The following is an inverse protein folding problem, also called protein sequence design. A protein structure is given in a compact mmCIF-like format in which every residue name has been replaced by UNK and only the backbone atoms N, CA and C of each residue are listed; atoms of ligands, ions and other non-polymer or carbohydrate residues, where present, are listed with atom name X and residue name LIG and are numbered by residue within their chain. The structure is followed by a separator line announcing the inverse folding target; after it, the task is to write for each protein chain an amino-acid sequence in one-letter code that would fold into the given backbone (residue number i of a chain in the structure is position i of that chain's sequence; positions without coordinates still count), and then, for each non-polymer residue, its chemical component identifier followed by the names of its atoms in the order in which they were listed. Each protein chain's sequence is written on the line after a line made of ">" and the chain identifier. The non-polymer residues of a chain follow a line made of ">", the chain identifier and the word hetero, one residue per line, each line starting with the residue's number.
data_IF_194981466193
#
_entry.id   IF_194981466193
#
_cell.length_a   1.000
_cell.length_b   1.000
_cell.length_c   1.000
_cell.angle_alpha   90.00
_cell.angle_beta   90.00
_cell.angle_gamma   90.00
#
_symmetry.space_group_name_H-M   'P 1'
#
loop_
_entity.id
_entity.type
_entity.pdbx_description
1 polymer ?
#
# COMPACT_ATOMS: atom_id res chain seq x y z
N UNK A 1 25.59 -51.51 -10.76
CA UNK A 1 25.29 -51.72 -12.04
C UNK A 1 24.72 -51.01 -12.85
N UNK A 2 25.65 -49.86 -13.67
CA UNK A 2 24.98 -49.36 -14.58
C UNK A 2 24.44 -49.85 -15.84
N UNK A 3 23.88 -49.53 -16.98
CA UNK A 3 23.76 -48.85 -17.91
C UNK A 3 22.59 -48.03 -18.14
N UNK A 4 22.86 -46.38 -18.32
CA UNK A 4 23.40 -45.82 -20.01
C UNK A 4 22.45 -46.34 -21.06
N UNK A 5 21.72 -45.41 -21.47
CA UNK A 5 21.29 -45.89 -23.14
C UNK A 5 20.74 -43.96 -23.35
N UNK A 6 21.54 -43.14 -23.48
CA UNK A 6 22.01 -42.74 -25.07
C UNK A 6 20.58 -42.06 -25.78
N UNK A 7 20.77 -40.65 -25.79
CA UNK A 7 20.37 -39.96 -27.26
C UNK A 7 19.57 -40.12 -28.03
N UNK A 8 19.07 -38.99 -28.64
CA UNK A 8 18.11 -38.87 -30.24
C UNK A 8 18.15 -37.15 -30.30
N UNK A 9 19.07 -36.83 -31.19
CA UNK A 9 18.86 -35.66 -31.50
C UNK A 9 17.37 -35.42 -32.43
N UNK A 10 16.73 -34.23 -32.72
CA UNK A 10 16.31 -33.72 -33.61
C UNK A 10 16.11 -32.21 -33.42
N UNK A 11 16.51 -31.86 -34.52
CA UNK A 11 16.88 -30.29 -35.30
C UNK A 11 15.32 -30.02 -35.69
N UNK A 12 14.99 -28.84 -35.44
CA UNK A 12 13.95 -28.08 -36.20
C UNK A 12 14.13 -26.55 -35.78
N UNK A 13 14.69 -26.09 -37.08
CA UNK A 13 14.16 -24.78 -37.64
C UNK A 13 14.44 -23.63 -37.01
N UNK A 14 15.41 -22.42 -37.17
CA UNK A 14 15.52 -20.95 -36.94
C UNK A 14 14.28 -20.37 -37.65
N UNK A 15 13.63 -19.48 -36.81
CA UNK A 15 13.31 -18.41 -37.83
C UNK A 15 13.55 -17.19 -37.16
N UNK A 16 14.72 -16.58 -37.47
CA UNK A 16 14.75 -15.10 -37.69
C UNK A 16 13.39 -14.17 -37.62
N UNK A 17 13.41 -13.49 -36.45
CA UNK A 17 12.23 -11.99 -36.36
C UNK A 17 12.87 -10.88 -35.67
N UNK A 18 14.25 -10.47 -36.11
CA UNK A 18 14.52 -9.14 -35.28
C UNK A 18 13.98 -7.59 -35.92
N UNK A 19 13.24 -7.91 -34.93
CA UNK A 19 12.39 -6.62 -34.72
C UNK A 19 13.53 -5.52 -33.78
N UNK A 20 13.84 -4.42 -34.75
CA UNK A 20 14.63 -3.02 -34.18
C UNK A 20 14.05 -2.16 -33.07
N UNK A 21 14.68 -2.10 -31.86
CA UNK A 21 14.29 -1.38 -31.05
C UNK A 21 14.38 0.38 -31.55
N UNK A 22 13.35 0.89 -31.79
CA UNK A 22 13.19 2.64 -32.23
C UNK A 22 13.52 3.19 -31.32
N UNK A 23 14.64 3.70 -30.80
CA UNK A 23 15.11 4.82 -30.11
C UNK A 23 14.87 5.96 -30.55
N UNK A 24 13.65 6.50 -30.57
CA UNK A 24 12.88 7.80 -31.03
C UNK A 24 13.62 8.90 -30.28
N UNK A 25 14.75 9.48 -30.44
CA UNK A 25 15.41 10.43 -30.48
C UNK A 25 14.37 11.79 -31.24
N UNK A 26 13.60 12.24 -30.84
CA UNK A 26 13.24 13.31 -31.22
C UNK A 26 14.22 14.38 -30.91
N UNK A 27 15.45 14.68 -32.10
CA UNK A 27 15.98 15.14 -32.66
C UNK A 27 15.32 16.31 -33.16
N UNK A 28 14.66 17.59 -32.51
CA UNK A 28 13.67 18.61 -33.36
C UNK A 28 15.24 19.82 -33.97
N UNK A 29 14.91 18.64 -35.08
CA UNK A 29 15.29 19.68 -36.78
C UNK A 29 15.49 21.23 -36.70
N UNK A 30 16.30 21.65 -36.09
CA UNK A 30 16.96 22.93 -36.68
C UNK A 30 16.95 23.35 -38.12
N UNK A 31 16.75 22.58 -38.85
CA UNK A 31 16.52 22.57 -40.06
C UNK A 31 15.77 23.63 -41.27
N UNK A 32 14.45 23.39 -40.14
CA UNK A 32 13.33 24.14 -40.60
C UNK A 32 13.19 25.71 -40.28
N UNK A 33 14.30 26.20 -39.53
CA UNK A 33 14.09 27.16 -39.09
C UNK A 33 15.00 27.94 -39.45
N UNK A 34 15.79 27.28 -40.67
CA UNK A 34 17.00 28.20 -41.08
C UNK A 34 16.12 28.37 -42.95
N UNK A 35 15.38 27.47 -43.52
CA UNK A 35 14.53 27.82 -44.36
C UNK A 35 13.26 28.57 -45.05
N UNK A 36 12.93 28.82 -43.60
CA UNK A 36 11.83 29.83 -43.14
C UNK A 36 12.92 31.53 -43.40
N UNK A 37 13.93 31.66 -42.56
CA UNK A 37 14.25 32.65 -42.57
C UNK A 37 14.94 32.86 -44.41
N UNK A 38 15.52 31.95 -44.77
CA UNK A 38 16.41 32.71 -46.45
C UNK A 38 15.00 32.82 -47.05
N UNK A 39 13.70 31.88 -47.02
CA UNK A 39 13.14 32.55 -47.68
C UNK A 39 12.22 34.06 -47.50
N UNK A 40 12.01 34.55 -46.43
CA UNK A 40 11.88 35.46 -46.08
C UNK A 40 12.83 36.71 -46.62
N UNK A 41 13.84 36.53 -46.41
CA UNK A 41 14.92 37.37 -46.93
C UNK A 41 15.06 37.34 -48.43
N UNK A 42 14.64 36.52 -49.23
CA UNK A 42 14.31 36.47 -50.47
C UNK A 42 13.21 37.16 -51.37
N UNK A 43 12.27 36.84 -50.25
CA UNK A 43 10.56 37.44 -51.19
C UNK A 43 11.04 39.54 -50.32
N UNK A 44 11.47 39.96 -49.26
CA UNK A 44 12.09 41.03 -49.26
C UNK A 44 12.51 41.54 -50.41
N UNK A 45 13.86 41.15 -50.67
CA UNK A 45 14.45 41.57 -52.01
C UNK A 45 14.04 42.10 -53.24
N UNK A 46 12.71 40.78 -53.51
CA UNK A 46 11.55 41.56 -54.55
C UNK A 46 10.77 42.57 -54.71
N UNK A 47 10.42 42.96 -53.49
CA UNK A 47 9.60 44.06 -53.58
C UNK A 47 10.09 45.49 -53.67
N UNK A 48 11.72 45.40 -53.58
CA UNK A 48 12.43 46.94 -53.83
C UNK A 48 12.67 47.40 -55.49
N UNK A 49 12.59 46.48 -56.38
CA UNK A 49 13.05 46.61 -57.69
C UNK A 49 11.95 47.54 -58.84
N UNK A 50 10.48 47.75 -58.08
CA UNK A 50 9.65 47.68 -58.94
C UNK A 50 8.72 49.02 -58.83
N UNK A 51 9.29 50.13 -58.47
CA UNK A 51 8.72 51.56 -58.21
C UNK A 51 9.46 52.31 -58.93
N UNK A 52 10.14 52.54 -60.26
CA UNK A 52 11.08 53.99 -60.59
C UNK A 52 9.91 54.90 -60.78
N UNK A 53 10.00 55.71 -59.89
CA UNK A 53 9.50 57.48 -59.87
C UNK A 53 10.51 57.91 -59.15
N UNK A 54 11.46 59.26 -59.54
CA UNK A 54 12.58 59.90 -59.00
C UNK A 54 12.31 60.13 -57.29
N UNK A 55 13.11 60.18 -56.34
CA UNK A 55 13.22 61.05 -55.25
C UNK A 55 13.08 62.37 -55.31
N UNK A 56 11.53 62.64 -54.45
CA UNK A 56 11.38 63.91 -54.49
C UNK A 56 11.94 64.15 -52.86
N UNK A 57 13.21 65.09 -53.30
CA UNK A 57 13.56 65.34 -51.94
C UNK A 57 12.50 66.26 -50.52
N UNK A 58 11.93 65.11 -49.71
CA UNK A 58 11.37 65.59 -48.94
C UNK A 58 12.35 66.02 -48.03
N UNK A 59 12.38 67.46 -47.67
CA UNK A 59 13.07 68.08 -46.68
C UNK A 59 12.24 67.92 -45.22
N UNK A 60 13.32 66.29 -44.34
CA UNK A 60 13.04 66.37 -43.38
C UNK A 60 13.44 67.32 -42.43
N UNK A 61 12.27 68.14 -41.93
CA UNK A 61 12.16 69.19 -40.97
C UNK A 61 13.43 67.75 -39.54
N UNK A 62 14.07 68.49 -38.63
CA UNK A 62 14.28 67.99 -37.93
C UNK A 62 13.24 68.20 -36.37
N UNK A 63 12.54 66.83 -36.05
CA UNK A 63 11.66 66.36 -35.13
C UNK A 63 12.84 67.24 -33.96
N UNK A 64 12.37 68.06 -33.47
CA UNK A 64 12.63 68.64 -32.07
C UNK A 64 12.09 67.24 -30.91
N UNK A 65 13.21 66.46 -30.97
CA UNK A 65 12.92 65.63 -29.91
C UNK A 65 12.73 65.70 -28.83
N UNK A 66 11.16 65.93 -28.41
CA UNK A 66 10.84 66.07 -26.84
C UNK A 66 12.10 65.25 -25.97
N UNK A 67 13.28 66.46 -25.43
CA UNK A 67 13.90 66.11 -24.67
C UNK A 67 13.09 65.54 -23.37
N UNK A 68 12.05 65.87 -22.60
CA UNK A 68 11.51 65.54 -21.45
C UNK A 68 10.26 64.62 -21.12
N UNK A 69 10.80 63.30 -22.23
CA UNK A 69 9.93 61.79 -21.82
C UNK A 69 11.32 60.75 -21.66
N UNK A 70 12.07 60.76 -22.02
CA UNK A 70 13.28 60.07 -21.22
C UNK A 70 13.75 60.44 -20.07
N UNK A 71 13.39 61.38 -19.84
CA UNK A 71 13.86 61.67 -18.09
C UNK A 71 12.84 61.50 -17.14
N UNK A 72 11.82 61.32 -17.45
CA UNK A 72 10.25 60.73 -16.97
C UNK A 72 10.52 59.26 -16.49
N UNK A 73 10.61 58.27 -17.62
CA UNK A 73 10.94 57.22 -18.10
C UNK A 73 11.95 56.68 -16.87
N UNK A 74 13.45 57.35 -17.07
CA UNK A 74 14.77 56.82 -16.51
C UNK A 74 14.45 57.12 -14.56
N UNK A 75 13.64 58.60 -14.34
CA UNK A 75 12.95 58.70 -13.37
C UNK A 75 12.43 57.87 -12.39
N UNK A 76 11.14 57.35 -12.97
CA UNK A 76 10.40 56.36 -12.98
C UNK A 76 10.86 54.78 -12.84
N UNK A 77 11.47 54.10 -13.78
CA UNK A 77 12.36 52.94 -13.60
C UNK A 77 13.52 53.42 -12.57
N UNK A 78 14.45 53.97 -11.95
CA UNK A 78 15.00 54.39 -10.86
C UNK A 78 14.23 54.70 -9.68
N UNK A 79 13.01 55.43 -9.23
CA UNK A 79 12.21 54.72 -8.02
C UNK A 79 11.93 53.69 -7.83
N UNK A 80 10.94 52.92 -8.85
CA UNK A 80 10.08 51.63 -8.60
C UNK A 80 10.83 50.87 -8.99
N UNK A 81 12.11 50.30 -9.78
CA UNK A 81 13.13 48.88 -9.89
C UNK A 81 14.04 49.30 -8.89
N UNK A 82 14.91 50.19 -9.12
CA UNK A 82 16.25 50.38 -8.32
C UNK A 82 16.16 50.70 -7.02
N UNK A 83 15.14 51.85 -6.72
CA UNK A 83 15.43 51.80 -4.80
C UNK A 83 14.57 50.84 -3.99
N UNK A 84 13.96 50.24 -4.65
CA UNK A 84 13.04 49.00 -3.91
C UNK A 84 14.37 47.72 -3.96
N UNK A 85 14.97 47.12 -4.89
CA UNK A 85 16.23 46.00 -5.21
C UNK A 85 17.05 47.09 -4.27
N UNK A 86 17.36 47.72 -4.17
CA UNK A 86 18.82 48.68 -3.52
C UNK A 86 18.13 48.14 -1.55
N UNK A 87 17.13 48.56 -1.47
CA UNK A 87 16.60 48.52 -0.03
C UNK A 87 16.48 47.00 0.39
N UNK A 88 16.03 46.01 -0.75
CA UNK A 88 16.00 44.27 -0.59
C UNK A 88 17.35 43.84 -0.06
N UNK A 89 18.41 44.55 -1.02
CA UNK A 89 19.51 43.96 -0.96
C UNK A 89 20.12 44.33 0.66
N UNK A 90 19.88 45.55 0.78
CA UNK A 90 20.47 45.99 2.24
C UNK A 90 19.88 44.93 3.01
N UNK A 91 18.57 45.20 2.98
CA UNK A 91 17.69 44.09 3.91
C UNK A 91 18.56 42.40 4.19
N UNK A 92 18.72 42.12 3.42
CA UNK A 92 19.19 40.66 2.89
C UNK A 92 20.37 40.49 3.05
N UNK A 93 21.44 41.62 3.21
CA UNK A 93 22.98 41.79 3.64
C UNK A 93 23.20 41.87 4.72
N UNK A 94 22.46 43.15 5.80
CA UNK A 94 22.78 43.36 6.68
C UNK A 94 21.64 43.08 7.52
N UNK A 95 20.26 42.80 7.63
CA UNK A 95 19.34 42.51 9.00
C UNK A 95 18.89 41.12 8.29
N UNK A 96 18.79 40.54 7.66
CA UNK A 96 18.17 39.13 7.48
C UNK A 96 19.22 38.27 8.00
N UNK A 97 18.01 37.42 9.21
CA UNK A 97 19.24 36.38 10.39
C UNK A 97 19.66 34.78 9.26
N UNK A 98 20.49 34.89 9.51
CA UNK A 98 21.76 33.37 8.86
C UNK A 98 20.60 32.06 8.96
N UNK A 99 19.94 31.67 8.06
CA UNK A 99 19.56 30.21 8.31
C UNK A 99 20.20 28.91 7.99
N UNK A 100 20.39 28.44 9.10
CA UNK A 100 21.63 27.06 8.96
C UNK A 100 19.83 25.39 8.62
N UNK A 101 20.57 24.47 7.50
CA UNK A 101 20.05 23.50 7.66
C UNK A 101 20.12 22.27 7.93
N UNK A 102 19.51 21.77 9.21
CA UNK A 102 19.96 20.42 8.93
C UNK A 102 19.18 19.17 7.99
N UNK A 103 19.42 18.44 7.18
CA UNK A 103 19.27 17.59 6.69
C UNK A 103 18.80 15.91 7.38
N UNK A 104 18.26 15.12 7.25
CA UNK A 104 17.83 14.05 8.04
C UNK A 104 17.12 13.08 7.07
N UNK A 105 17.67 12.04 6.75
CA UNK A 105 17.40 11.08 5.90
C UNK A 105 17.09 9.44 6.65
N UNK A 106 15.70 9.31 6.80
CA UNK A 106 15.17 7.56 7.29
C UNK A 106 14.19 6.98 6.61
N UNK A 107 14.11 6.13 7.34
CA UNK A 107 12.66 5.04 6.40
C UNK A 107 12.65 3.94 7.97
N UNK A 108 11.50 3.93 7.53
CA UNK A 108 10.55 2.82 8.79
C UNK A 108 10.35 1.46 7.69
N UNK A 109 11.51 0.89 8.56
CA UNK A 109 11.47 -0.63 8.36
C UNK A 109 11.05 -1.92 9.27
N UNK A 110 10.75 -2.73 8.87
CA UNK A 110 10.61 -4.35 9.67
C UNK A 110 11.43 -5.27 10.11
N UNK A 111 11.66 -5.39 11.12
CA UNK A 111 12.86 -6.36 11.37
C UNK A 111 12.30 -7.76 11.14
N UNK A 112 12.44 -8.08 9.81
CA UNK A 112 12.69 -9.06 8.91
C UNK A 112 13.50 -9.75 9.09
N UNK A 113 13.25 -10.99 10.56
CA UNK A 113 13.90 -12.47 10.12
C UNK A 113 13.86 -12.80 9.11
N UNK A 114 14.79 -13.03 8.08
CA UNK A 114 14.97 -14.05 7.11
C UNK A 114 14.95 -15.85 7.74
N UNK A 115 13.33 -15.85 8.72
CA UNK A 115 13.43 -17.32 9.14
C UNK A 115 13.29 -17.90 7.75
N UNK A 116 14.54 -18.89 7.47
CA UNK A 116 14.84 -19.73 6.81
C UNK A 116 13.55 -21.05 6.69
N UNK A 117 12.07 -20.60 6.28
CA UNK A 117 10.75 -21.28 6.32
C UNK A 117 10.51 -21.39 4.69
N UNK A 118 11.57 -22.76 4.66
CA UNK A 118 11.08 -23.81 3.37
C UNK A 118 10.44 -23.16 1.83
N UNK A 119 11.71 -23.40 1.08
CA UNK A 119 11.93 -22.46 -0.16
C UNK A 119 10.22 -23.01 -1.05
N UNK A 120 9.54 -24.19 -0.30
CA UNK A 120 8.83 -24.84 -0.69
C UNK A 120 7.32 -23.89 -0.55
N UNK A 121 7.44 -22.70 0.54
CA UNK A 121 6.45 -21.59 1.15
C UNK A 121 6.55 -20.11 0.00
N UNK A 122 7.76 -20.27 -0.32
CA UNK A 122 8.37 -19.39 -0.82
C UNK A 122 7.92 -19.28 -2.53
N UNK A 123 7.52 -20.52 -3.10
CA UNK A 123 6.97 -20.76 -4.44
C UNK A 123 5.78 -20.08 -4.28
N UNK A 124 4.91 -20.71 -3.25
CA UNK A 124 3.21 -20.45 -3.43
C UNK A 124 3.28 -18.94 -2.95
N UNK A 125 4.27 -18.21 -2.72
CA UNK A 125 3.92 -16.97 -1.70
C UNK A 125 4.57 -15.95 -3.32
N UNK A 126 4.95 -16.35 -4.02
CA UNK A 126 5.22 -15.85 -5.50
C UNK A 126 3.72 -15.24 -6.10
N UNK A 127 2.76 -16.14 -6.11
CA UNK A 127 1.63 -15.54 -6.54
C UNK A 127 0.80 -14.80 -6.03
N UNK A 128 1.28 -14.38 -5.07
CA UNK A 128 1.08 -12.87 -3.61
C UNK A 128 1.86 -11.73 -3.84
N UNK A 129 2.85 -12.00 -4.81
CA UNK A 129 3.87 -10.93 -4.84
C UNK A 129 2.86 -9.39 -4.32
N UNK A 130 2.12 -8.94 -4.85
CA UNK A 130 1.51 -7.42 -4.79
C UNK A 130 1.64 -7.12 -3.64
N UNK A 131 1.58 -7.51 -2.23
CA UNK A 131 0.75 -6.96 -1.08
C UNK A 131 2.22 -7.28 -0.35
N UNK A 132 3.74 -7.55 0.28
CA UNK A 132 4.37 -7.64 1.04
C UNK A 132 4.97 -6.23 0.57
N UNK A 133 5.52 -5.48 -0.80
CA UNK A 133 6.04 -4.15 -0.48
C UNK A 133 5.23 -2.99 -0.28
N UNK A 134 3.76 -3.25 -0.22
CA UNK A 134 3.14 -1.96 0.25
C UNK A 134 2.71 -1.65 1.54
N UNK A 135 3.26 -2.38 2.69
CA UNK A 135 3.39 -2.19 4.29
C UNK A 135 4.06 -0.99 4.78
N UNK A 136 5.42 -1.36 3.93
CA UNK A 136 6.62 -0.82 4.32
C UNK A 136 6.68 1.10 3.92
N UNK A 137 5.86 1.10 3.07
CA UNK A 137 6.28 2.41 2.04
C UNK A 137 4.86 3.36 2.89
N UNK A 138 3.79 2.70 3.31
CA UNK A 138 2.64 3.07 4.06
C UNK A 138 3.39 3.66 5.66
N UNK A 139 3.72 3.10 6.39
CA UNK A 139 4.47 3.02 7.58
C UNK A 139 5.38 4.45 7.57
N UNK A 140 6.32 4.83 6.36
CA UNK A 140 6.69 6.00 6.02
C UNK A 140 6.36 7.30 5.95
N UNK A 141 4.96 7.11 5.28
CA UNK A 141 4.14 8.24 4.98
C UNK A 141 3.16 8.67 6.10
N UNK A 142 3.13 7.59 6.85
CA UNK A 142 2.10 8.02 8.37
C UNK A 142 3.17 9.01 9.42
N UNK A 143 4.36 8.52 9.34
CA UNK A 143 5.75 9.41 9.82
C UNK A 143 5.63 10.87 9.19
N UNK A 144 5.33 10.63 7.99
CA UNK A 144 5.17 12.44 6.94
C UNK A 144 4.15 13.17 7.31
N UNK A 145 2.97 12.44 7.50
CA UNK A 145 1.63 13.12 7.57
C UNK A 145 2.02 13.15 9.39
N UNK A 146 2.18 12.90 10.13
CA UNK A 146 2.83 12.96 11.47
C UNK A 146 3.48 14.10 11.64
N UNK A 147 4.79 14.63 11.20
CA UNK A 147 5.50 15.67 11.14
C UNK A 147 4.64 17.17 10.64
N UNK A 148 3.84 16.66 9.81
CA UNK A 148 3.24 17.94 9.10
C UNK A 148 1.97 18.45 10.06
N UNK A 149 1.65 17.32 11.27
CA UNK A 149 0.89 17.40 12.08
C UNK A 149 1.00 18.31 12.93
N UNK A 150 -0.23 18.88 14.23
CA UNK A 150 -0.04 19.47 15.38
C UNK A 150 0.30 18.70 16.77
N UNK A 151 0.71 17.70 16.37
CA UNK A 151 1.13 16.69 17.30
C UNK A 151 2.75 16.81 17.22
N UNK A 152 3.20 16.43 16.32
CA UNK A 152 4.58 17.09 15.68
C UNK A 152 5.30 18.03 17.26
N UNK A 153 4.37 19.35 16.82
CA UNK A 153 4.85 20.00 17.76
C UNK A 153 4.80 19.74 19.46
N UNK A 154 3.41 19.32 19.36
CA UNK A 154 3.11 18.87 20.76
C UNK A 154 4.37 17.98 21.46
N UNK A 155 4.91 17.06 21.12
CA UNK A 155 5.76 16.00 21.65
C UNK A 155 7.15 16.47 21.06
N UNK A 156 7.29 17.51 20.26
CA UNK A 156 9.04 18.31 20.18
C UNK A 156 9.11 19.17 21.35
N UNK A 157 8.36 19.50 22.16
CA UNK A 157 8.33 20.25 23.14
C UNK A 157 7.12 21.41 23.49
N UNK A 158 6.27 21.45 22.02
CA UNK A 158 5.63 22.62 22.84
C UNK A 158 5.45 23.88 21.97
N UNK A 159 4.28 24.67 22.10
CA UNK A 159 4.97 26.51 21.48
C UNK A 159 6.12 26.77 22.16
N UNK A 160 5.74 26.50 23.63
CA UNK A 160 7.02 27.64 24.62
C UNK A 160 8.15 26.95 23.75
N UNK A 161 8.71 25.43 23.05
CA UNK A 161 10.35 25.10 23.23
C UNK A 161 10.28 26.07 21.88
N UNK A 162 9.02 25.86 20.73
CA UNK A 162 9.62 26.91 19.04
C UNK A 162 9.07 28.60 19.68
N UNK A 163 9.09 28.56 20.70
CA UNK A 163 9.15 30.18 20.59
C UNK A 163 10.81 30.18 21.47
N UNK A 164 11.21 29.25 22.40
CA UNK A 164 12.86 29.44 22.76
C UNK A 164 13.52 29.38 21.50
N UNK A 165 13.32 28.81 19.86
CA UNK A 165 13.97 28.23 19.28
C UNK A 165 14.20 29.44 18.10
N UNK A 166 13.06 29.99 17.99
CA UNK A 166 12.56 30.82 16.80
C UNK A 166 12.07 31.93 17.24
N UNK A 167 11.72 32.40 18.74
CA UNK A 167 11.27 33.43 19.36
C UNK A 167 12.32 34.68 19.61
N UNK A 168 13.92 34.08 19.41
CA UNK A 168 14.76 35.02 20.35
C UNK A 168 15.06 36.05 19.81
N UNK A 169 15.42 37.43 20.45
CA UNK A 169 15.53 38.68 20.06
C UNK A 169 16.62 38.92 19.04
N UNK A 170 17.73 38.39 19.08
CA UNK A 170 18.43 38.28 18.03
C UNK A 170 18.63 37.73 16.24
N UNK A 171 17.13 36.98 16.36
CA UNK A 171 16.47 36.97 14.75
C UNK A 171 15.41 38.11 14.76
N UNK A 172 15.69 38.22 13.49
CA UNK A 172 14.74 39.28 12.53
C UNK A 172 13.72 39.15 12.90
N UNK A 173 12.78 40.69 13.06
CA UNK A 173 11.76 40.97 13.32
C UNK A 173 10.78 40.40 12.23
N UNK A 174 10.36 40.44 10.99
CA UNK A 174 10.23 39.71 9.89
C UNK A 174 10.24 37.87 10.19
N UNK A 175 11.36 37.54 10.31
CA UNK A 175 11.13 36.42 9.90
C UNK A 175 11.39 35.22 11.37
N UNK A 176 11.09 36.06 12.84
CA UNK A 176 10.82 35.31 13.99
C UNK A 176 9.44 35.20 14.06
N UNK A 177 9.06 34.04 15.31
CA UNK A 177 8.02 33.50 15.62
C UNK A 177 7.75 34.71 16.72
N UNK A 178 6.26 35.08 16.55
CA UNK A 178 6.04 35.75 17.41
C UNK A 178 5.90 35.63 18.82
N UNK A 179 5.64 36.42 19.53
CA UNK A 179 6.05 35.77 21.50
C UNK A 179 4.55 35.39 21.43
N UNK A 180 4.37 34.91 22.30
CA UNK A 180 2.36 34.45 22.53
C UNK A 180 1.58 34.03 21.56
N UNK A 181 2.69 33.24 20.27
CA UNK A 181 1.66 32.56 18.90
C UNK A 181 0.74 31.60 19.98
N UNK A 182 -0.47 31.52 19.37
CA UNK A 182 -0.58 30.48 19.48
C UNK A 182 -0.62 29.04 18.88
N UNK A 183 -1.58 27.78 19.15
CA UNK A 183 -0.76 26.36 18.29
C UNK A 183 -1.15 26.65 16.92
N UNK A 184 -1.90 27.58 16.12
CA UNK A 184 -2.26 27.07 14.69
C UNK A 184 -1.36 28.07 14.30
N UNK A 185 -0.59 29.48 14.99
CA UNK A 185 0.42 30.55 14.21
C UNK A 185 1.74 29.55 14.40
N UNK A 186 1.23 28.99 15.12
CA UNK A 186 3.19 27.56 15.36
C UNK A 186 2.81 26.73 14.85
N UNK A 187 1.90 26.32 14.13
CA UNK A 187 2.32 25.27 13.03
C UNK A 187 2.06 25.99 11.50
N UNK A 188 1.91 27.09 11.09
CA UNK A 188 1.87 27.72 10.07
C UNK A 188 3.40 27.73 10.26
N UNK A 189 3.98 28.34 11.30
CA UNK A 189 5.16 28.73 11.45
C UNK A 189 5.86 27.74 10.79
N UNK A 190 5.85 26.40 11.52
CA UNK A 190 6.54 25.15 11.55
C UNK A 190 5.83 24.66 10.21
N UNK A 191 4.97 24.65 9.27
CA UNK A 191 5.25 24.03 8.23
C UNK A 191 6.44 24.84 7.03
N UNK A 192 6.70 25.77 7.85
CA UNK A 192 7.60 26.74 6.44
C UNK A 192 9.05 26.05 7.34
N UNK A 193 9.19 25.83 8.35
CA UNK A 193 10.78 25.50 9.06
C UNK A 193 10.78 24.13 8.40
N UNK A 194 10.21 23.39 9.09
CA UNK A 194 10.21 21.78 8.69
C UNK A 194 10.01 21.11 7.68
N UNK A 195 10.79 21.09 6.63
CA UNK A 195 9.66 20.31 5.33
C UNK A 195 10.43 18.61 5.14
N UNK A 196 9.69 18.06 5.20
CA UNK A 196 9.92 16.67 4.74
C UNK A 196 9.15 16.34 3.24
N UNK A 197 9.72 15.17 3.04
CA UNK A 197 9.23 14.38 1.98
C UNK A 197 9.62 12.86 1.69
N UNK A 198 8.73 11.63 1.27
CA UNK A 198 9.12 10.90 1.00
C UNK A 198 9.09 10.52 -0.56
N UNK A 199 10.28 10.08 -0.78
CA UNK A 199 10.97 9.57 -2.25
C UNK A 199 10.13 7.78 -2.28
N UNK A 200 9.05 7.71 -3.02
CA UNK A 200 8.01 6.95 -3.18
C UNK A 200 9.05 5.47 -4.08
N UNK A 201 9.87 5.49 -4.59
CA UNK A 201 10.94 4.05 -5.30
C UNK A 201 11.58 3.69 -4.05
N UNK A 202 12.38 4.69 -3.33
CA UNK A 202 13.33 4.42 -2.21
C UNK A 202 12.22 4.34 -0.94
N UNK A 203 11.02 4.71 -0.83
CA UNK A 203 10.71 4.76 0.68
C UNK A 203 11.48 5.63 1.92
N UNK A 204 12.53 6.47 1.37
CA UNK A 204 13.37 7.04 2.25
C UNK A 204 12.94 8.77 2.27
N UNK A 205 12.19 8.83 3.66
CA UNK A 205 11.41 10.07 3.80
C UNK A 205 13.28 11.04 4.53
N UNK A 206 13.15 12.01 3.41
CA UNK A 206 14.05 13.01 3.44
C UNK A 206 13.34 14.77 4.60
N UNK A 207 13.96 14.91 5.36
CA UNK A 207 13.39 15.86 6.21
C UNK A 207 14.47 16.92 6.72
N UNK A 208 13.96 18.28 6.30
CA UNK A 208 15.07 19.51 6.45
C UNK A 208 14.38 20.64 7.37
N UNK A 209 15.09 20.93 8.44
CA UNK A 209 14.91 21.75 9.55
C UNK A 209 15.66 22.98 9.22
N UNK A 210 15.06 23.79 9.01
CA UNK A 210 15.73 25.63 9.42
C UNK A 210 15.15 26.08 10.42
N UNK A 211 16.44 26.44 11.34
CA UNK A 211 16.95 27.24 12.02
C UNK A 211 17.81 28.41 12.02
N UNK A 212 17.91 29.09 13.20
CA UNK A 212 18.79 30.10 13.21
C UNK A 212 20.02 30.04 13.82
N UNK A 213 20.28 29.17 14.48
CA UNK A 213 21.67 28.53 14.92
C UNK A 213 21.59 27.24 14.54
N UNK A 214 22.93 26.65 14.05
CA UNK A 214 23.26 25.59 14.08
C UNK A 214 23.01 24.17 15.00
N UNK A 215 23.15 24.69 16.10
CA UNK A 215 22.87 23.65 17.41
C UNK A 215 21.52 23.58 17.55
N UNK A 216 20.44 24.85 17.31
CA UNK A 216 18.95 24.80 17.22
C UNK A 216 18.38 23.72 16.27
N UNK A 217 18.99 23.98 14.87
CA UNK A 217 18.62 22.99 13.77
C UNK A 217 18.88 21.70 13.97
N UNK A 218 20.10 21.38 14.32
CA UNK A 218 20.14 19.73 14.72
C UNK A 218 19.65 19.34 16.31
N UNK A 219 19.25 20.33 17.21
CA UNK A 219 18.32 20.04 18.33
C UNK A 219 16.83 19.15 18.06
N UNK A 220 16.49 20.48 16.92
CA UNK A 220 15.19 20.13 16.43
C UNK A 220 15.09 18.92 15.52
N UNK A 221 15.88 18.57 14.79
CA UNK A 221 15.91 17.59 13.90
C UNK A 221 16.05 15.92 14.95
N UNK A 222 17.13 16.21 16.22
CA UNK A 222 17.23 14.90 17.05
C UNK A 222 15.91 14.63 17.37
N UNK A 223 15.15 16.22 18.21
CA UNK A 223 14.12 15.73 18.51
C UNK A 223 12.98 15.38 18.25
N UNK A 224 12.72 15.69 16.67
CA UNK A 224 11.62 15.17 15.64
C UNK A 224 12.24 13.44 15.45
N UNK A 225 13.28 13.19 15.65
CA UNK A 225 13.81 11.82 15.12
C UNK A 225 12.96 11.14 15.78
N UNK A 226 13.43 11.47 17.50
CA UNK A 226 13.01 10.71 18.69
C UNK A 226 11.18 10.15 18.66
N UNK A 227 11.16 11.82 18.47
CA UNK A 227 9.50 11.63 18.46
C UNK A 227 8.39 10.49 17.63
N UNK A 228 9.52 10.49 16.79
CA UNK A 228 9.01 10.00 15.25
C UNK A 228 9.45 8.31 15.20
N UNK A 229 10.49 8.15 16.23
CA UNK A 229 10.52 6.72 16.93
C UNK A 229 9.63 6.41 17.93
N UNK A 230 9.47 7.11 18.70
CA UNK A 230 8.36 6.97 19.82
C UNK A 230 7.24 6.44 19.08
N UNK A 231 6.91 6.94 18.25
CA UNK A 231 5.55 7.08 17.44
C UNK A 231 5.65 5.93 16.76
N UNK A 232 5.95 5.89 16.08
CA UNK A 232 6.28 4.06 15.26
C UNK A 232 6.67 2.78 16.17
N UNK A 233 7.28 3.13 17.40
CA UNK A 233 6.83 2.44 18.46
C UNK A 233 5.67 1.84 19.31
N UNK A 234 5.45 3.04 19.54
CA UNK A 234 3.52 3.03 20.03
C UNK A 234 2.76 2.16 18.94
N UNK A 235 2.56 2.72 17.56
CA UNK A 235 1.96 2.08 17.19
C UNK A 235 2.00 0.50 16.84
N UNK A 236 3.33 0.62 17.10
CA UNK A 236 3.63 -1.22 16.40
C UNK A 236 3.14 -1.79 17.88
N UNK A 237 3.20 -1.40 18.99
CA UNK A 237 2.71 -1.83 20.50
C UNK A 237 1.70 -2.29 20.46
N UNK A 238 0.44 -1.08 19.90
CA UNK A 238 -0.52 -1.40 19.69
C UNK A 238 -1.43 -2.19 18.72
N UNK A 239 -0.53 -2.22 17.46
CA UNK A 239 -1.08 -3.43 16.74
C UNK A 239 -1.08 -4.34 17.22
N UNK A 240 0.39 -5.06 17.56
CA UNK A 240 0.58 -6.29 18.00
C UNK A 240 -0.57 -6.78 19.19
N UNK A 241 -0.93 -5.75 20.31
CA UNK A 241 -1.69 -5.93 21.27
C UNK A 241 -3.29 -6.15 20.46
N UNK A 242 -3.46 -5.46 19.57
CA UNK A 242 -4.98 -5.49 19.07
C UNK A 242 -5.21 -6.83 18.07
N UNK A 243 -3.48 -7.33 17.32
CA UNK A 243 -3.63 -8.76 16.66
C UNK A 243 -4.06 -9.99 17.90
N UNK A 244 -3.39 -9.71 18.71
CA UNK A 244 -3.28 -11.17 19.89
C UNK A 244 -4.60 -10.97 20.59
N UNK A 245 -5.37 -9.87 20.89
CA UNK A 245 -6.51 -9.72 21.17
C UNK A 245 -7.82 -10.37 20.31
N UNK A 246 -7.53 -10.20 19.10
CA UNK A 246 -8.21 -10.35 18.09
C UNK A 246 -8.16 -12.25 18.15
N UNK A 247 -7.14 -12.42 17.72
CA UNK A 247 -6.60 -14.29 17.78
C UNK A 247 -6.67 -14.87 19.22
N UNK A 248 -7.32 -14.09 20.77
CA UNK A 248 -7.46 -14.85 21.33
C UNK A 248 -8.94 -15.15 21.67
N UNK A 249 -9.46 -14.01 20.88
CA UNK A 249 -11.13 -14.15 20.54
C UNK A 249 -11.53 -15.28 20.00
N UNK A 250 -10.69 -15.24 18.58
CA UNK A 250 -10.95 -16.40 17.67
C UNK A 250 -10.88 -17.74 18.36
N UNK A 251 -10.02 -17.89 19.30
CA UNK A 251 -9.52 -19.31 19.93
C UNK A 251 -11.04 -19.71 20.83
N UNK A 252 -11.21 -18.55 21.64
CA UNK A 252 -12.20 -18.24 22.38
C UNK A 252 -13.59 -18.96 21.80
N UNK A 253 -14.27 -18.43 20.72
CA UNK A 253 -15.50 -18.05 19.43
C UNK A 253 -14.90 -20.19 19.15
N UNK A 254 -13.70 -20.34 18.51
CA UNK A 254 -13.52 -21.65 17.74
C UNK A 254 -13.81 -23.07 18.72
N UNK A 255 -13.73 -22.44 20.07
CA UNK A 255 -13.22 -23.30 21.26
C UNK A 255 -15.19 -23.80 21.82
N UNK A 256 -15.62 -22.43 21.49
CA UNK A 256 -17.09 -22.85 21.70
C UNK A 256 -17.72 -23.40 20.99
N UNK A 257 -17.92 -23.56 20.08
CA UNK A 257 -18.08 -23.73 18.30
C UNK A 257 -18.20 -25.39 18.25
N UNK A 258 -16.82 -25.77 18.68
CA UNK A 258 -16.04 -27.23 18.44
C UNK A 258 -16.84 -27.63 19.94
N UNK A 259 -17.04 -27.10 21.94
CA UNK A 259 -17.93 -27.48 22.26
C UNK A 259 -19.56 -27.78 22.05
N UNK A 260 -20.11 -26.86 20.96
CA UNK A 260 -21.55 -27.07 20.87
C UNK A 260 -21.48 -28.44 19.91
N UNK A 261 -20.63 -28.09 19.16
CA UNK A 261 -20.98 -30.22 18.06
C UNK A 261 -20.61 -30.81 18.11
N UNK A 262 -19.71 -30.81 19.75
CA UNK A 262 -19.27 -32.07 20.17
C UNK A 262 -20.42 -32.30 21.83
N UNK A 263 -21.59 -31.15 22.18
CA UNK A 263 -22.53 -31.53 22.74
C UNK A 263 -24.07 -32.43 21.68
N UNK A 264 -23.99 -31.63 20.73
CA UNK A 264 -24.75 -32.15 19.41
C UNK A 264 -24.30 -33.70 18.99
N UNK A 265 -23.00 -33.90 19.18
CA UNK A 265 -22.49 -35.35 18.66
C UNK A 265 -23.31 -36.47 19.79
N UNK A 266 -22.86 -36.00 21.41
CA UNK A 266 -23.51 -36.62 22.57
C UNK A 266 -24.88 -36.47 22.58
N UNK A 267 -25.82 -35.96 22.27
CA UNK A 267 -26.67 -35.33 21.73
C UNK A 267 -27.53 -36.85 20.97
N UNK A 268 -26.80 -36.73 20.10
CA UNK A 268 -27.46 -37.71 18.80
C UNK A 268 -27.08 -38.66 19.37
N UNK A 269 -26.04 -39.14 20.09
CA UNK A 269 -25.57 -40.80 20.34
C UNK A 269 -26.52 -41.04 21.61
N UNK A 270 -27.29 -40.22 22.53
CA UNK A 270 -28.37 -40.23 23.36
C UNK A 270 -29.32 -40.87 23.00
N UNK A 271 -30.07 -39.83 22.12
CA UNK A 271 -30.94 -40.41 21.17
C UNK A 271 -31.50 -41.16 20.40
N UNK A 272 -30.34 -41.45 19.75
CA UNK A 272 -30.28 -43.05 18.90
C UNK A 272 -30.02 -44.13 19.84
N UNK A 273 -29.16 -44.41 21.18
CA UNK A 273 -28.90 -45.44 21.65
C UNK A 273 -27.43 -46.00 20.87
N UNK A 274 -26.90 -45.47 19.73
CA UNK A 274 -25.50 -46.07 18.83
C UNK A 274 -24.58 -44.93 19.00
N UNK A 275 -23.48 -45.28 19.60
CA UNK A 275 -22.58 -45.30 19.34
C UNK A 275 -21.58 -44.53 18.36
N UNK A 276 -21.88 -45.73 17.61
CA UNK A 276 -21.22 -45.64 15.74
C UNK A 276 -22.16 -46.36 14.79
N UNK A 277 -23.19 -45.97 14.14
CA UNK A 277 -23.96 -46.00 13.35
C UNK A 277 -23.68 -46.90 12.49
N UNK A 278 -22.02 -46.59 11.84
CA UNK A 278 -21.61 -47.30 10.67
C UNK A 278 -21.19 -48.71 11.38
N UNK A 279 -20.89 -48.57 12.68
CA UNK A 279 -20.82 -50.34 12.99
C UNK A 279 -21.73 -51.10 13.07
N UNK A 280 -23.12 -50.84 13.38
CA UNK A 280 -24.57 -50.76 13.49
C UNK A 280 -25.51 -51.27 12.30
N UNK A 281 -24.78 -50.38 11.21
CA UNK A 281 -25.12 -50.93 9.83
C UNK A 281 -23.99 -52.26 8.87
N UNK A 282 -22.57 -52.11 9.68
CA UNK A 282 -22.10 -53.25 9.46
C UNK A 282 -22.39 -54.72 9.80
N UNK A 283 -23.35 -54.50 11.01
CA UNK A 283 -23.87 -55.78 12.00
C UNK A 283 -25.12 -56.30 11.21
N UNK A 284 -25.49 -55.20 11.08
CA UNK A 284 -26.86 -55.53 9.91
C UNK A 284 -26.55 -56.07 8.48
N UNK A 285 -25.94 -55.46 7.94
CA UNK A 285 -25.43 -55.86 6.65
C UNK A 285 -24.65 -57.25 6.60
N UNK A 286 -23.93 -57.69 7.67
CA UNK A 286 -23.07 -59.10 7.56
C UNK A 286 -24.54 -60.25 8.11
N UNK A 287 -25.39 -59.44 8.88
CA UNK A 287 -26.87 -60.33 9.50
C UNK A 287 -27.63 -60.62 8.25
N UNK A 288 -27.60 -59.70 7.43
CA UNK A 288 -28.61 -59.89 5.86
C UNK A 288 -27.78 -61.01 4.65
N UNK A 289 -26.44 -60.59 5.32
CA UNK A 289 -25.29 -61.53 3.87
C UNK A 289 -25.91 -63.38 4.59
N UNK A 290 -25.70 -63.38 5.71
CA UNK A 290 -25.91 -64.40 6.45
C UNK A 290 -27.11 -65.52 6.24
N UNK A 291 -28.29 -64.27 6.72
CA UNK A 291 -29.95 -65.29 6.25
C UNK A 291 -29.92 -65.21 4.91
N UNK A 292 -28.87 -64.30 3.69
CA UNK A 292 -29.47 -64.47 2.72
C UNK A 292 -28.93 -66.04 2.07
N UNK A 293 -27.79 -66.31 2.45
CA UNK A 293 -26.57 -67.37 2.30
C UNK A 293 -28.41 -68.95 3.26
N UNK A 294 -28.07 -68.27 3.81
CA UNK A 294 -29.17 -69.31 4.30
C UNK A 294 -30.55 -69.54 3.56
N UNK A 295 -30.81 -68.85 3.41
CA UNK A 295 -32.31 -68.64 2.53
C UNK A 295 -31.75 -69.17 0.85
N UNK A 296 -30.90 -69.00 0.03
CA UNK A 296 -30.24 -69.62 -0.70
C UNK A 296 -30.17 -71.13 -1.09
N UNK A 297 -29.88 -71.59 0.35
CA UNK A 297 -29.41 -72.77 0.83
C UNK A 297 -30.88 -74.33 1.06
N UNK A 298 -31.80 -73.26 1.96
CA UNK A 298 -33.49 -73.50 1.74
C UNK A 298 -33.96 -73.75 0.24
N UNK A 299 -33.50 -72.74 -0.61
CA UNK A 299 -34.20 -72.66 -1.82
C UNK A 299 -33.86 -73.60 -2.49
N UNK A 300 -32.45 -73.96 -2.68
CA UNK A 300 -31.69 -75.02 -3.00
C UNK A 300 -32.17 -76.38 -2.66
N UNK A 301 -32.35 -76.84 -1.47
CA UNK A 301 -33.09 -78.02 -1.14
C UNK A 301 -34.56 -78.07 -1.27
N UNK A 302 -35.23 -77.29 -1.24
CA UNK A 302 -36.35 -76.83 -1.51
C UNK A 302 -36.59 -77.60 -3.70
N UNK A 303 -36.04 -77.00 -4.10
CA UNK A 303 -35.96 -76.75 -5.46
C UNK A 303 -35.44 -78.15 -6.09
N UNK A 304 -34.40 -78.90 -5.26
CA UNK A 304 -33.86 -80.32 -5.34
C UNK A 304 -35.61 -81.46 -4.88
N UNK A 305 -35.76 -80.88 -4.14
CA UNK A 305 -37.33 -81.95 -3.41
C UNK A 305 -38.34 -81.91 -4.19
N UNK A 306 -38.75 -81.04 -5.18
CA UNK A 306 -39.61 -80.67 -5.85
C UNK A 306 -39.05 -81.60 -7.55
N UNK A 307 -37.78 -81.57 -8.05
CA UNK A 307 -37.56 -82.03 -9.10
C UNK A 307 -37.47 -83.33 -8.93
N UNK A 308 -36.88 -83.75 -7.87
CA UNK A 308 -36.90 -85.84 -7.33
C UNK A 308 -38.52 -85.85 -7.02
N UNK A 309 -39.81 -85.48 -7.26
CA UNK A 309 -40.71 -85.70 -6.99
C UNK A 309 -41.58 -86.05 -5.34
N UNK A 310 -40.46 -85.64 -4.31
CA UNK A 310 -40.91 -85.57 -3.08
C UNK A 310 -41.43 -84.58 -2.51
N UNK A 311 -41.96 -83.60 -3.15
CA UNK A 311 -42.54 -82.55 -2.62
C UNK A 311 -43.31 -82.84 -1.35
N UNK A 312 -44.29 -83.80 -1.10
CA UNK A 312 -45.08 -84.10 -0.41
C UNK A 312 -44.71 -84.33 1.34
N UNK A 313 -43.38 -84.90 1.17
CA UNK A 313 -43.42 -85.03 2.74
C UNK A 313 -42.77 -84.29 3.70
N UNK A 314 -42.56 -84.72 5.12
CA UNK A 314 -42.90 -83.52 6.11
C UNK A 314 -41.91 -82.36 5.98
N UNK A 315 -40.50 -82.98 5.40
CA UNK A 315 -38.98 -82.15 5.27
C UNK A 315 -39.59 -80.99 4.79
N UNK A 316 -40.15 -80.80 3.53
CA UNK A 316 -40.45 -80.00 2.71
C UNK A 316 -41.35 -79.18 3.25
N UNK A 317 -42.28 -78.97 3.97
CA UNK A 317 -43.15 -78.89 4.70
C UNK A 317 -42.49 -77.59 5.96
N UNK A 318 -41.30 -78.25 6.40
CA UNK A 318 -40.64 -77.26 7.20
C UNK A 318 -39.50 -76.30 7.01
N UNK A 319 -39.17 -76.67 5.30
CA UNK A 319 -38.23 -75.99 4.73
C UNK A 319 -39.02 -74.65 4.37
N UNK A 320 -40.44 -74.97 3.97
CA UNK A 320 -41.23 -73.88 3.59
C UNK A 320 -41.29 -72.68 4.92
N UNK A 321 -42.20 -73.46 5.75
CA UNK A 321 -42.02 -72.86 6.95
C UNK A 321 -40.63 -71.82 7.54
N UNK A 322 -39.44 -72.45 7.40
CA UNK A 322 -38.20 -72.08 7.50
C UNK A 322 -38.21 -70.52 6.68
N UNK A 323 -38.02 -70.96 5.44
CA UNK A 323 -37.97 -69.82 4.23
C UNK A 323 -38.87 -68.72 4.72
N UNK A 324 -40.47 -69.28 4.74
CA UNK A 324 -40.88 -67.90 5.58
C UNK A 324 -40.46 -67.52 6.63
N UNK A 325 -40.10 -68.26 7.48
CA UNK A 325 -39.19 -67.12 8.55
C UNK A 325 -37.96 -66.38 8.35
N UNK A 326 -37.13 -66.52 7.46
CA UNK A 326 -35.87 -66.65 7.44
C UNK A 326 -36.34 -64.69 6.21
N UNK A 327 -37.41 -64.91 5.31
CA UNK A 327 -37.82 -63.99 4.66
C UNK A 327 -38.36 -63.06 5.13
N UNK A 328 -39.14 -62.88 6.85
CA UNK A 328 -39.70 -62.24 7.63
C UNK A 328 -38.65 -61.47 8.32
N UNK A 329 -37.32 -62.45 8.74
CA UNK A 329 -36.30 -61.50 9.10
C UNK A 329 -35.46 -60.87 8.51
N UNK A 330 -34.96 -61.49 6.79
CA UNK A 330 -34.31 -60.22 6.14
C UNK A 330 -35.18 -59.51 5.95
N UNK A 331 -37.23 -59.34 5.56
CA UNK A 331 -37.81 -58.11 5.48
C UNK A 331 -37.25 -56.89 7.07
N UNK A 332 -37.62 -57.64 8.15
CA UNK A 332 -37.44 -56.55 9.66
C UNK A 332 -36.49 -55.75 9.21
N UNK A 333 -34.68 -56.79 9.03
CA UNK A 333 -33.73 -56.62 9.15
C UNK A 333 -33.58 -55.29 7.90
N UNK A 334 -33.82 -55.76 6.81
CA UNK A 334 -33.63 -54.43 5.44
C UNK A 334 -34.64 -53.21 5.90
N UNK A 335 -35.95 -53.28 6.71
CA UNK A 335 -36.40 -52.12 7.34
C UNK A 335 -35.73 -51.68 8.22
N UNK A 336 -35.27 -52.22 9.09
CA UNK A 336 -34.08 -50.77 10.03
C UNK A 336 -33.47 -50.78 9.19
N UNK A 337 -32.66 -50.90 8.08
CA UNK A 337 -31.51 -50.76 7.31
C UNK A 337 -31.91 -49.69 6.82
N UNK A 338 -32.54 -49.40 5.89
CA UNK A 338 -33.21 -48.85 4.91
C UNK A 338 -34.40 -48.23 4.80
N UNK A 339 -35.42 -48.47 5.79
CA UNK A 339 -36.79 -48.28 5.84
C UNK A 339 -36.74 -46.86 5.95
N UNK A 340 -38.15 -46.31 5.83
CA UNK A 340 -38.00 -44.63 5.60
C UNK A 340 -38.64 -44.33 7.01
N UNK A 341 -38.74 -44.79 8.10
CA UNK A 341 -38.93 -44.42 9.62
C UNK A 341 -37.43 -43.76 9.70
N UNK A 342 -37.75 -42.70 10.43
CA UNK A 342 -37.01 -41.86 11.07
C UNK A 342 -35.46 -42.11 12.01
N UNK A 343 -36.01 -43.87 12.25
CA UNK A 343 -35.34 -44.29 13.29
C UNK A 343 -34.28 -45.43 12.16
N UNK A 344 -34.54 -45.60 10.70
CA UNK A 344 -33.53 -46.76 10.04
C UNK A 344 -32.01 -46.36 10.44
N UNK A 345 -31.30 -47.02 10.37
CA UNK A 345 -29.87 -47.03 10.22
C UNK A 345 -29.63 -45.81 8.94
N UNK A 346 -29.51 -45.94 8.19
CA UNK A 346 -29.57 -44.98 7.31
C UNK A 346 -30.00 -43.72 7.06
N UNK A 347 -31.17 -43.34 7.70
CA UNK A 347 -31.15 -41.85 8.44
C UNK A 347 -30.24 -42.02 9.38
N UNK A 348 -30.15 -42.10 10.45
CA UNK A 348 -28.98 -42.03 11.17
C UNK A 348 -27.51 -42.12 10.84
N UNK A 349 -27.08 -42.73 10.14
CA UNK A 349 -26.12 -42.62 9.48
C UNK A 349 -25.74 -41.34 9.17
N UNK A 350 -26.64 -40.76 8.16
CA UNK A 350 -26.69 -39.36 7.32
C UNK A 350 -26.76 -38.33 8.38
N UNK A 351 -27.57 -38.37 9.41
CA UNK A 351 -27.41 -37.35 10.49
C UNK A 351 -25.63 -37.71 11.46
N UNK A 352 -25.11 -38.58 11.73
CA UNK A 352 -24.46 -38.65 12.40
C UNK A 352 -22.74 -38.18 11.12
N UNK A 353 -22.73 -38.46 9.74
CA UNK A 353 -21.71 -37.86 9.08
C UNK A 353 -21.74 -36.53 8.85
N UNK A 354 -23.03 -35.91 9.11
CA UNK A 354 -22.82 -34.28 9.02
C UNK A 354 -22.24 -33.75 10.35
N UNK A 355 -22.46 -34.46 11.39
CA UNK A 355 -22.17 -33.87 12.81
C UNK A 355 -20.88 -34.19 13.16
N UNK A 356 -20.62 -35.25 12.15
CA UNK A 356 -18.47 -35.83 12.44
C UNK A 356 -18.24 -34.64 11.54
N UNK A 357 -18.66 -34.50 10.43
CA UNK A 357 -18.40 -33.50 9.24
C UNK A 357 -18.14 -31.76 9.88
N UNK A 358 -18.96 -31.60 10.61
CA UNK A 358 -19.22 -30.39 11.98
C UNK A 358 -17.79 -30.40 12.61
N UNK A 359 -17.76 -31.63 12.99
CA UNK A 359 -16.62 -31.19 14.43
C UNK A 359 -15.29 -31.39 13.47
N UNK A 360 -14.95 -32.47 12.73
CA UNK A 360 -13.89 -32.41 11.71
C UNK A 360 -13.45 -30.91 11.53
N UNK A 361 -14.65 -30.07 10.97
CA UNK A 361 -13.85 -28.87 10.89
C UNK A 361 -13.86 -27.80 11.99
N UNK A 362 -15.14 -27.71 12.53
CA UNK A 362 -14.68 -26.79 13.76
C UNK A 362 -13.35 -27.30 14.69
N UNK A 363 -13.07 -28.75 14.91
CA UNK A 363 -11.61 -28.79 14.81
C UNK A 363 -10.50 -28.52 14.62
N UNK A 364 -10.40 -28.70 13.13
CA UNK A 364 -9.52 -27.67 12.02
C UNK A 364 -9.44 -26.02 12.65
N UNK A 365 -10.55 -25.47 12.65
CA UNK A 365 -10.90 -24.26 12.84
C UNK A 365 -10.07 -23.76 14.33
N UNK A 366 -10.62 -24.69 15.10
CA UNK A 366 -9.74 -24.27 16.81
C UNK A 366 -8.52 -24.57 16.41
N UNK A 367 -7.95 -25.60 16.14
CA UNK A 367 -6.66 -25.93 15.76
C UNK A 367 -5.86 -24.59 14.98
N UNK A 368 -6.45 -23.90 13.71
CA UNK A 368 -6.13 -23.00 13.11
C UNK A 368 -5.53 -21.50 14.03
N UNK A 369 -6.90 -21.32 14.78
CA UNK A 369 -7.05 -20.37 15.45
C UNK A 369 -5.89 -20.60 16.90
N UNK A 370 -5.83 -21.41 17.32
CA UNK A 370 -4.72 -21.66 17.81
C UNK A 370 -2.96 -21.37 17.79
N UNK A 371 -3.28 -21.95 16.61
CA UNK A 371 -2.29 -21.75 16.02
C UNK A 371 -1.27 -20.20 15.90
N UNK A 372 -2.73 -19.16 14.81
CA UNK A 372 -2.53 -17.93 15.20
C UNK A 372 -2.39 -17.16 16.47
N UNK A 373 -3.00 -17.54 17.04
CA UNK A 373 -2.73 -16.84 18.46
C UNK A 373 -1.25 -17.09 19.08
N UNK A 374 -0.84 -18.56 18.90
CA UNK A 374 0.37 -18.25 19.48
C UNK A 374 1.89 -17.84 18.32
N UNK A 375 1.11 -17.86 17.10
CA UNK A 375 2.00 -16.86 16.22
C UNK A 375 1.93 -15.24 16.96
N UNK A 376 0.75 -15.01 17.43
CA UNK A 376 -0.26 -13.33 17.64
C UNK A 376 0.97 -13.22 18.59
N UNK A 377 1.01 -14.16 19.79
CA UNK A 377 2.37 -14.09 20.88
C UNK A 377 3.74 -14.05 21.24
N UNK A 378 3.87 -14.79 19.76
CA UNK A 378 5.08 -14.46 19.57
C UNK A 378 6.31 -13.25 18.90
N UNK A 379 4.81 -12.65 18.27
CA UNK A 379 5.02 -11.66 17.67
C UNK A 379 5.45 -10.54 18.31
N UNK A 380 4.22 -10.79 19.44
CA UNK A 380 4.89 -9.61 20.91
C UNK A 380 6.29 -9.26 21.44
N UNK A 381 6.96 -10.41 21.40
CA UNK A 381 7.91 -10.25 21.75
C UNK A 381 9.12 -9.59 21.05
N UNK A 382 8.92 -9.57 19.85
CA UNK A 382 9.82 -9.31 18.68
C UNK A 382 9.59 -7.34 18.20
N UNK A 383 10.97 -6.96 18.08
CA UNK A 383 10.54 -5.41 18.04
C UNK A 383 10.52 -5.54 16.46
N UNK A 384 9.46 -5.44 16.01
CA UNK A 384 9.06 -5.32 14.42
C UNK A 384 9.36 -3.89 13.53
N UNK A 385 8.70 -3.21 13.96
CA UNK A 385 8.83 -1.76 13.59
C UNK A 385 9.99 -1.13 14.16
N UNK A 386 11.13 -0.71 13.51
CA UNK A 386 11.82 0.59 13.78
C UNK A 386 12.27 1.87 12.89
N UNK A 387 12.53 3.29 13.24
CA UNK A 387 13.26 3.79 12.45
C UNK A 387 14.74 4.08 11.81
N UNK A 388 15.02 3.49 10.77
CA UNK A 388 16.02 3.27 10.57
C UNK A 388 16.80 4.72 10.08
N UNK A 389 17.93 5.36 10.84
CA UNK A 389 18.40 6.51 10.36
C UNK A 389 19.52 6.50 9.24
N UNK A 390 19.16 6.62 8.18
CA UNK A 390 19.93 6.73 7.03
C UNK A 390 20.96 7.92 6.63
N UNK A 391 20.80 8.49 7.28
CA UNK A 391 21.74 9.94 7.42
C UNK A 391 21.51 10.82 8.55
N UNK A 392 22.14 10.78 9.24
CA UNK A 392 21.49 11.97 10.51
C UNK A 392 21.92 12.78 10.32
N UNK A 393 21.64 13.81 10.82
CA UNK A 393 21.45 15.45 11.39
C UNK A 393 23.33 15.84 11.74
N UNK A 394 23.33 16.40 10.59
CA UNK A 394 25.19 17.21 10.61
C UNK A 394 24.97 18.50 10.97
N UNK A 395 25.86 18.62 12.11
CA UNK A 395 25.90 20.44 12.98
C UNK A 395 26.19 21.14 11.35
N UNK A 396 24.93 22.11 10.71
CA UNK A 396 25.61 23.20 9.28
C UNK A 396 26.83 23.75 10.16
N UNK A 397 27.72 23.88 8.94
CA UNK A 397 28.92 24.93 9.02
C UNK A 397 28.50 26.25 8.66
N UNK A 398 27.66 26.26 8.03
CA UNK A 398 27.43 27.76 6.96
C UNK A 398 26.03 27.58 7.09
N UNK A 399 25.50 29.34 6.76
CA UNK A 399 24.04 29.35 6.33
C UNK A 399 23.55 29.19 4.94
N UNK A 400 22.69 28.22 4.73
CA UNK A 400 21.80 28.60 3.90
C UNK A 400 21.41 29.32 2.70
N UNK A 401 20.68 30.37 3.33
CA UNK A 401 19.92 31.21 3.65
C UNK A 401 20.24 32.49 4.03
N UNK A 402 19.64 34.06 3.74
CA UNK A 402 19.58 34.20 2.95
C UNK A 402 20.60 34.08 1.56
N UNK A 403 20.14 33.60 0.23
CA UNK A 403 20.89 34.10 -0.94
C UNK A 403 20.82 35.21 -1.43
N UNK A 404 21.43 36.37 -1.09
CA UNK A 404 21.71 37.34 -1.04
C UNK A 404 21.66 38.50 -2.60
N UNK A 405 22.15 36.95 -3.11
CA UNK A 405 22.35 37.73 -4.92
C UNK A 405 21.06 37.55 -5.66
N UNK A 406 20.75 36.30 -5.05
CA UNK A 406 19.78 35.63 -5.67
C UNK A 406 18.34 36.12 -5.24
N UNK A 407 18.33 36.10 -4.24
CA UNK A 407 16.39 36.98 -3.34
C UNK A 407 16.54 37.91 -4.04
N UNK A 408 17.68 39.00 -3.81
CA UNK A 408 17.20 40.23 -4.40
C UNK A 408 17.58 40.92 -6.43
N UNK A 409 17.95 39.52 -6.99
CA UNK A 409 17.54 39.62 -8.08
C UNK A 409 16.31 39.46 -8.40
N UNK A 410 15.68 38.61 -8.03
CA UNK A 410 14.36 37.65 -7.32
C UNK A 410 13.19 39.31 -7.59
N UNK A 411 13.58 40.04 -6.63
CA UNK A 411 13.15 40.85 -6.15
C UNK A 411 12.81 41.93 -7.31
N UNK A 412 14.29 42.31 -7.81
CA UNK A 412 14.49 43.29 -8.71
C UNK A 412 13.95 42.69 -10.13
N UNK A 413 13.33 41.48 -10.74
CA UNK A 413 12.27 40.72 -11.49
C UNK A 413 11.34 41.28 -11.17
N UNK A 414 10.84 41.02 -10.05
CA UNK A 414 9.42 41.02 -9.90
C UNK A 414 8.88 43.01 -10.04
N UNK A 415 9.92 44.05 -9.19
CA UNK A 415 9.35 45.25 -9.70
C UNK A 415 9.73 45.45 -11.04
N UNK A 416 10.49 44.93 -11.94
CA UNK A 416 10.60 44.96 -13.06
C UNK A 416 9.28 44.75 -14.50
N UNK A 417 8.75 43.72 -13.72
CA UNK A 417 7.76 43.36 -14.28
C UNK A 417 6.25 44.07 -13.87
N UNK A 418 6.26 44.84 -12.96
CA UNK A 418 5.09 45.24 -12.29
C UNK A 418 5.71 46.67 -12.95
N UNK A 419 6.52 47.16 -13.02
CA UNK A 419 6.85 48.54 -13.44
C UNK A 419 6.24 48.29 -15.04
N UNK A 420 7.03 47.87 -16.14
CA UNK A 420 6.30 47.54 -17.28
C UNK A 420 5.60 47.68 -17.35
N UNK A 421 4.26 46.34 -16.63
CA UNK A 421 2.75 46.83 -16.86
C UNK A 421 2.25 47.93 -16.39
N UNK A 422 2.41 48.56 -15.38
CA UNK A 422 1.87 49.65 -15.15
C UNK A 422 2.56 51.05 -16.02
N UNK A 423 4.12 51.19 -16.61
CA UNK A 423 4.41 51.98 -18.05
C UNK A 423 3.56 51.70 -19.05
N UNK A 424 3.10 50.55 -19.65
CA UNK A 424 2.25 50.59 -20.75
C UNK A 424 0.96 50.85 -20.66
N UNK A 425 0.56 50.75 -19.42
CA UNK A 425 -1.13 50.73 -19.19
C UNK A 425 -0.91 52.66 -19.34
N UNK A 426 -0.34 53.47 -18.47
CA UNK A 426 0.01 54.98 -18.61
C UNK A 426 0.17 55.28 -20.13
N UNK A 427 1.25 54.55 -20.77
CA UNK A 427 1.52 54.82 -22.18
C UNK A 427 0.37 54.83 -23.01
N UNK A 428 -1.28 53.79 -22.95
CA UNK A 428 -2.19 53.64 -23.46
C UNK A 428 -3.31 54.47 -23.11
N UNK A 429 -3.05 54.92 -22.07
CA UNK A 429 -3.99 55.85 -21.16
C UNK A 429 -3.95 56.67 -21.79
N UNK A 430 -2.50 57.45 -22.07
CA UNK A 430 -1.94 59.11 -22.46
C UNK A 430 -2.42 59.08 -24.14
N UNK A 431 -2.27 57.60 -25.30
CA UNK A 431 -2.34 57.68 -26.17
C UNK A 431 -4.11 57.99 -26.73
N UNK A 432 -4.96 57.32 -25.43
CA UNK A 432 -6.24 57.39 -25.99
C UNK A 432 -7.00 59.00 -25.33
N UNK A 433 -6.25 59.85 -24.59
CA UNK A 433 -6.66 61.06 -24.21
C UNK A 433 -5.83 62.00 -25.10
N UNK A 434 -5.41 61.54 -26.21
CA UNK A 434 -4.75 62.67 -27.27
C UNK A 434 -5.68 62.50 -28.94
#
# INVERSE_FOLDING_TARGET
>A
MSPAIESESAKVHDLHGKAPVEKSKKLLSTHRLHSVLVRARAEAGRIVSRSGAPPTLIKTQPEQGGRGSGGRLVGSFSLFVLLPTLLAFIYYALFASPVYVAEVKLTVREASRTDSRSVAQSILGSIRLGSASQGTGQDTMMVLDYLKSRAAIHDVGGVSMLERWYGNKDVDWLSRLQSHANLEESWDYWKQRVTASVDTVSNILTMRVRAYSPEDSLEISRRIVSSSEKLVNDISVRRRADALTRAASEVEKAGADLADVRALMLDFQKRTGSLDPLETAKVIISSISALTSEKIAIETRLATATSTGVGARPGAKYDQARLAAVDEQLRQMNDRLTGTEMYSVSAQLREYELIKLKEEFAEKIYTLSRSSYEDARREIEKKQLYVALIVPGVLPESALYPRVLIDSSLVSLGCLIIWAIVSLILATLRDSMI
#
